data_IF_996632502016
#
_entry.id   IF_996632502016
#
_cell.length_a   1.000
_cell.length_b   1.000
_cell.length_c   1.000
_cell.angle_alpha   90.00
_cell.angle_beta   90.00
_cell.angle_gamma   90.00
#
_symmetry.space_group_name_H-M   'P 1'
#
loop_
_entity.id
_entity.type
_entity.pdbx_description
1 polymer ?
#
# COMPACT_ATOMS: atom_id res chain seq x y z
N UNK A 1 7.81 -1.57 3.39
CA UNK A 1 6.03 -1.50 3.47
C UNK A 1 5.84 -3.09 2.64
N UNK A 2 4.88 -3.70 3.65
CA UNK A 2 4.64 -5.16 3.40
C UNK A 2 3.15 -4.99 2.85
N UNK A 3 2.52 -6.27 2.07
CA UNK A 3 1.42 -6.60 2.11
C UNK A 3 0.80 -7.68 1.38
N UNK A 4 -0.41 -8.65 1.11
CA UNK A 4 -0.75 -9.14 0.09
C UNK A 4 -2.28 -8.43 -0.69
N UNK A 5 -2.09 -9.11 -1.69
CA UNK A 5 -3.48 -8.79 -2.71
C UNK A 5 -4.15 -10.15 -2.71
N UNK A 6 -5.41 -10.60 -2.96
CA UNK A 6 -5.96 -11.53 -2.82
C UNK A 6 -7.44 -11.26 -3.22
N UNK A 7 -7.82 -12.14 -3.92
CA UNK A 7 -9.64 -12.29 -5.17
C UNK A 7 -10.16 -12.48 -3.98
N UNK A 8 -11.61 -11.36 -3.91
CA UNK A 8 -12.91 -11.84 -3.68
C UNK A 8 -13.26 -12.94 -3.57
N UNK A 9 -14.23 -13.75 -3.03
CA UNK A 9 -14.82 -15.06 -2.49
C UNK A 9 -14.23 -16.23 -2.62
N UNK A 10 -12.59 -16.33 -3.57
CA UNK A 10 -11.84 -17.68 -3.08
C UNK A 10 -10.53 -17.59 -2.43
N UNK A 11 -10.05 -16.00 -1.97
CA UNK A 11 -8.86 -15.91 -1.18
C UNK A 11 -7.76 -16.01 -2.38
N UNK A 12 -7.68 -16.32 -3.40
CA UNK A 12 -6.55 -16.65 -4.34
C UNK A 12 -5.44 -15.34 -4.25
N UNK A 13 -4.65 -16.00 -3.87
CA UNK A 13 -3.17 -14.82 -4.35
C UNK A 13 -3.33 -13.83 -5.65
N UNK A 14 -3.39 -12.88 -5.92
CA UNK A 14 -3.33 -12.15 -7.61
C UNK A 14 -1.32 -11.81 -7.56
N UNK A 15 -1.19 -12.22 -8.27
CA UNK A 15 0.12 -11.85 -8.72
C UNK A 15 0.31 -11.05 -10.07
N UNK A 16 1.49 -10.15 -10.20
CA UNK A 16 1.51 -8.83 -10.97
C UNK A 16 -0.02 -7.52 -10.53
N UNK A 17 0.16 -7.62 -9.56
CA UNK A 17 -0.87 -6.29 -9.20
C UNK A 17 -0.13 -5.12 -8.38
N UNK A 18 -0.35 -4.14 -9.34
CA UNK A 18 0.06 -3.23 -9.19
C UNK A 18 -0.52 -2.26 -8.16
N UNK A 19 0.84 -2.21 -6.77
CA UNK A 19 0.18 -1.32 -5.87
C UNK A 19 0.44 -0.27 -5.23
N UNK A 20 0.22 1.22 -5.65
CA UNK A 20 0.82 2.31 -5.83
C UNK A 20 0.53 3.07 -3.99
N UNK A 21 1.43 3.89 -3.45
CA UNK A 21 1.33 4.39 -2.24
C UNK A 21 2.14 5.89 -2.43
N UNK A 22 1.44 6.55 -1.40
CA UNK A 22 1.48 7.71 -1.19
C UNK A 22 1.74 8.33 0.34
N UNK A 23 2.93 8.49 1.16
CA UNK A 23 2.55 9.13 2.84
C UNK A 23 3.81 10.06 2.61
N UNK A 24 3.35 10.53 3.91
CA UNK A 24 4.36 11.95 4.69
C UNK A 24 5.71 11.19 5.10
N UNK A 25 6.78 11.56 4.58
CA UNK A 25 8.19 10.70 5.14
C UNK A 25 8.90 11.66 5.81
N UNK A 26 10.23 11.05 5.84
CA UNK A 26 11.36 11.74 6.24
C UNK A 26 12.12 12.49 5.24
N UNK A 27 11.93 12.14 4.04
CA UNK A 27 12.02 13.06 2.99
C UNK A 27 11.38 13.83 1.98
N UNK A 28 10.25 13.97 2.84
CA UNK A 28 9.14 14.55 1.75
C UNK A 28 7.77 14.45 2.20
N UNK A 29 6.58 15.23 1.92
CA UNK A 29 5.11 15.43 1.86
C UNK A 29 4.33 14.78 0.76
N UNK A 30 3.26 14.05 1.06
CA UNK A 30 2.52 13.56 0.08
C UNK A 30 2.43 13.34 -1.06
N UNK A 31 2.91 14.91 -1.66
CA UNK A 31 2.52 15.74 -2.80
C UNK A 31 4.21 15.72 -3.42
N UNK A 32 5.08 15.10 -2.66
CA UNK A 32 6.00 15.15 -3.12
C UNK A 32 6.84 13.98 -4.28
N UNK A 33 7.31 14.05 -5.23
CA UNK A 33 7.43 12.76 -5.66
C UNK A 33 8.28 11.75 -5.21
N UNK A 34 9.25 11.86 -4.54
CA UNK A 34 9.99 10.92 -3.23
C UNK A 34 9.51 10.28 -2.34
N UNK A 35 8.67 10.86 -1.76
CA UNK A 35 7.40 10.05 -0.93
C UNK A 35 6.24 8.85 -1.95
N UNK A 36 6.38 8.91 -3.36
CA UNK A 36 5.48 7.96 -4.16
C UNK A 36 6.44 6.75 -4.04
N UNK A 37 5.22 5.49 -4.19
CA UNK A 37 6.17 4.79 -4.43
C UNK A 37 5.28 3.54 -5.50
N UNK A 38 5.41 2.57 -6.40
CA UNK A 38 4.79 1.75 -6.57
C UNK A 38 5.68 0.33 -6.64
N UNK A 39 5.06 -1.11 -6.46
CA UNK A 39 5.33 -2.24 -6.50
C UNK A 39 4.53 -3.32 -7.26
N UNK A 40 4.94 -4.64 -7.66
CA UNK A 40 4.16 -5.61 -8.19
C UNK A 40 4.04 -6.37 -7.17
N UNK A 41 3.16 -7.63 -6.73
CA UNK A 41 2.92 -8.26 -6.40
C UNK A 41 3.81 -9.45 -7.28
N UNK A 42 4.43 -10.59 -6.29
CA UNK A 42 4.78 -11.92 -6.71
C UNK A 42 3.74 -13.38 -6.58
N UNK A 43 4.30 -13.61 -6.90
CA UNK A 43 3.18 -15.33 -7.53
C UNK A 43 2.49 -15.65 -6.19
N UNK A 44 3.13 -15.36 -4.84
CA UNK A 44 2.19 -15.19 -3.69
C UNK A 44 1.12 -14.39 -3.54
N UNK A 45 1.19 -13.53 -4.28
CA UNK A 45 0.21 -12.09 -4.23
C UNK A 45 1.08 -11.39 -2.54
N UNK A 46 2.39 -11.42 -2.61
CA UNK A 46 2.68 -10.88 -1.91
C UNK A 46 3.73 -9.29 -2.47
N UNK A 47 3.49 -8.11 -1.44
CA UNK A 47 4.45 -7.27 -2.31
C UNK A 47 5.07 -6.67 -0.85
N UNK A 48 6.43 -6.26 -1.43
CA UNK A 48 7.41 -5.53 -0.34
C UNK A 48 7.87 -4.58 -1.02
N UNK A 49 7.82 -2.86 -0.24
CA UNK A 49 8.61 -1.50 -1.10
C UNK A 49 9.18 -1.02 0.01
N UNK A 50 10.18 -0.85 -0.30
CA UNK A 50 11.30 0.07 0.32
C UNK A 50 11.38 1.82 0.29
N UNK A 51 10.66 2.58 1.22
CA UNK A 51 10.33 3.86 1.12
C UNK A 51 11.20 4.39 2.03
N UNK A 52 11.69 5.94 1.88
CA UNK A 52 11.86 6.76 3.09
C UNK A 52 11.24 6.63 4.36
N UNK A 53 10.87 6.36 6.02
CA UNK A 53 10.28 6.35 6.72
C UNK A 53 8.98 7.32 6.90
N UNK A 54 8.06 6.66 7.22
CA UNK A 54 6.94 7.46 7.13
C UNK A 54 6.59 8.05 8.81
N UNK A 55 6.58 9.58 8.68
CA UNK A 55 6.32 10.11 10.08
C UNK A 55 4.96 11.07 9.98
N UNK A 56 4.76 11.54 11.27
CA UNK A 56 3.23 12.41 11.18
C UNK A 56 3.12 13.39 10.71
N UNK A 57 2.16 13.77 9.91
CA UNK A 57 1.54 14.87 9.35
C UNK A 57 -0.07 15.01 9.61
N UNK A 58 0.06 15.79 10.71
CA UNK A 58 -1.59 16.13 11.80
C UNK A 58 -2.23 15.12 11.92
N UNK A 59 -1.36 13.90 13.04
CA UNK A 59 -2.15 12.95 13.71
C UNK A 59 -1.55 11.61 13.77
N UNK A 60 -1.68 10.04 13.30
CA UNK A 60 -0.85 9.40 13.85
C UNK A 60 0.01 9.25 11.90
N UNK A 61 0.99 8.65 12.09
CA UNK A 61 1.88 8.03 10.51
C UNK A 61 1.06 7.22 10.40
N UNK A 62 0.59 7.65 8.28
CA UNK A 62 -0.20 6.60 7.86
C UNK A 62 0.32 6.69 6.64
N UNK A 63 0.14 5.52 5.57
CA UNK A 63 0.02 5.67 4.38
C UNK A 63 -1.28 5.78 3.17
N UNK A 64 -1.15 6.21 2.03
CA UNK A 64 -2.37 5.59 1.40
C UNK A 64 -1.81 4.99 0.60
N UNK A 65 -2.65 4.09 0.00
CA UNK A 65 -2.64 3.01 -0.96
C UNK A 65 -3.58 3.13 -2.07
N UNK A 66 -3.71 3.11 -3.69
CA UNK A 66 -4.07 2.50 -3.82
C UNK A 66 -4.38 1.21 -5.29
N UNK A 67 -5.29 0.50 -4.99
CA UNK A 67 -5.38 -0.51 -6.50
C UNK A 67 -6.52 0.17 -7.73
N UNK A 68 -5.71 0.01 -8.91
CA UNK A 68 -6.64 0.50 -9.52
C UNK A 68 -6.28 0.46 -11.40
N UNK A 69 -7.04 -0.28 -12.03
CA UNK A 69 -6.61 -0.91 -13.07
C UNK A 69 -8.34 -1.72 -13.29
N UNK A 70 -8.40 -2.12 -14.58
CA UNK A 70 -10.19 -2.43 -15.77
C UNK A 70 -10.27 -3.91 -14.94
N UNK A 71 -9.70 -4.67 -14.23
CA UNK A 71 -9.51 -6.19 -14.45
C UNK A 71 -10.42 -6.18 -12.74
N UNK A 72 -10.37 -5.00 -11.93
CA UNK A 72 -10.94 -5.52 -10.64
C UNK A 72 -11.91 -4.11 -10.16
N UNK A 73 -12.83 -3.86 -9.58
CA UNK A 73 -12.66 -2.47 -8.71
C UNK A 73 -11.47 -1.63 -7.78
N UNK A 74 -11.88 -0.60 -8.14
CA UNK A 74 -10.85 0.05 -7.32
C UNK A 74 -10.78 0.22 -5.66
N UNK A 75 -9.40 -0.03 -5.40
CA UNK A 75 -9.73 0.11 -3.86
C UNK A 75 -8.68 1.08 -3.46
N UNK A 76 -9.05 1.73 -2.68
CA UNK A 76 -7.98 2.74 -2.06
C UNK A 76 -8.44 2.63 0.13
N UNK A 77 -6.39 2.82 0.31
CA UNK A 77 -6.49 2.15 1.35
C UNK A 77 -5.69 3.22 2.01
N UNK A 78 -6.38 3.52 3.60
CA UNK A 78 -5.44 4.44 4.47
C UNK A 78 -5.12 3.81 5.87
N UNK A 79 -4.04 2.84 5.35
CA UNK A 79 -3.85 2.22 6.78
C UNK A 79 -2.91 3.21 7.59
N UNK A 80 -3.03 3.03 9.16
CA UNK A 80 -2.64 3.90 10.37
C UNK A 80 -1.74 3.08 10.97
N UNK A 81 -0.09 3.21 10.98
CA UNK A 81 0.67 2.53 11.83
C UNK A 81 0.05 2.78 13.41
N UNK A 82 0.21 1.67 14.07
CA UNK A 82 0.18 1.41 15.68
C UNK A 82 0.96 2.17 16.40
N UNK A 83 1.85 2.26 16.31
CA UNK A 83 3.19 2.96 17.10
C UNK A 83 3.52 4.48 16.17
N UNK A 84 3.66 5.38 16.94
CA UNK A 84 4.50 6.15 16.17
C UNK A 84 5.74 5.92 15.81
N UNK A 85 6.75 5.12 16.71
CA UNK A 85 7.80 4.42 16.09
C UNK A 85 8.11 3.00 15.47
N UNK A 86 7.31 2.70 15.05
CA UNK A 86 7.09 1.48 14.20
C UNK A 86 7.55 1.84 12.78
N UNK A 87 8.62 1.17 12.34
CA UNK A 87 9.69 1.18 11.33
C UNK A 87 8.89 0.89 10.10
N UNK A 88 7.77 0.19 9.72
CA UNK A 88 7.16 -1.17 9.18
C UNK A 88 5.50 -0.90 9.10
N UNK A 89 4.72 -0.70 7.80
CA UNK A 89 3.44 -0.71 7.65
C UNK A 89 3.06 -1.45 7.13
N UNK A 90 1.75 -2.20 7.13
CA UNK A 90 1.29 -3.35 6.44
C UNK A 90 0.00 -3.65 6.12
N UNK A 91 -0.22 -3.14 4.97
CA UNK A 91 -1.68 -3.34 4.37
C UNK A 91 -2.12 -5.07 3.32
N UNK A 92 -3.22 -4.66 3.33
CA UNK A 92 -4.05 -6.06 2.63
C UNK A 92 -5.17 -5.83 2.19
N UNK A 93 -4.74 -6.02 0.70
CA UNK A 93 -6.09 -5.71 -0.43
C UNK A 93 -7.12 -7.34 -0.53
N UNK A 94 -8.33 -7.05 -0.86
CA UNK A 94 -8.90 -8.27 -0.88
C UNK A 94 -9.30 -7.16 -2.31
N UNK A 95 -9.19 -7.72 -3.80
CA UNK A 95 -10.13 -7.35 -4.97
C UNK A 95 -11.29 -7.88 -5.17
N UNK A 96 -12.58 -7.56 -5.46
CA UNK A 96 -13.31 -7.83 -6.11
C UNK A 96 -13.22 -7.66 -7.76
N UNK A 97 -13.38 -8.77 -8.28
CA UNK A 97 -13.66 -8.88 -9.94
C UNK A 97 -14.96 -7.33 -10.42
N UNK A 98 -14.53 -6.76 -11.61
CA UNK A 98 -15.14 -5.74 -12.06
C UNK A 98 -16.52 -6.02 -12.72
#
# INVERSE_FOLDING_TARGET
MTGTVRRAGDGAPLAGQRIQIWAHTTEGHERDPHSHGATLTDAKGEFSLEMPQIVPAFGQPHGHLAYDDADFETVFLRPVMRRAKDTSLSAHFVLQPA
#
